data_IF_381897543772
#
_entry.id   IF_381897543772
#
_cell.length_a   1.000
_cell.length_b   1.000
_cell.length_c   1.000
_cell.angle_alpha   90.00
_cell.angle_beta   90.00
_cell.angle_gamma   90.00
#
_symmetry.space_group_name_H-M   'P 1'
#
loop_
_entity.id
_entity.type
_entity.pdbx_description
1 polymer ?
#
# COMPACT_ATOMS: atom_id res chain seq x y z
N UNK A 1 22.24 3.93 -11.91
CA UNK A 1 21.62 2.31 -12.17
C UNK A 1 20.77 2.08 -10.46
N UNK A 2 19.74 1.58 -10.19
CA UNK A 2 18.81 0.96 -9.08
C UNK A 2 19.18 1.11 -7.63
N UNK A 3 20.80 1.10 -7.17
CA UNK A 3 21.91 1.09 -6.12
C UNK A 3 20.91 1.94 -4.64
N UNK A 4 21.47 1.97 -3.52
CA UNK A 4 21.32 2.78 -3.12
C UNK A 4 22.19 4.32 -3.35
N UNK A 5 21.18 5.25 -3.39
CA UNK A 5 21.99 6.63 -3.99
C UNK A 5 23.18 6.33 -2.26
N UNK A 6 24.47 6.66 -3.17
CA UNK A 6 25.90 7.09 -2.70
C UNK A 6 24.98 8.31 -1.65
N UNK A 7 24.97 7.90 -0.20
CA UNK A 7 24.94 8.96 0.76
C UNK A 7 26.00 9.19 0.85
N UNK A 8 26.24 10.39 0.50
CA UNK A 8 27.49 11.68 0.50
C UNK A 8 27.27 12.46 2.07
N UNK A 9 28.17 11.73 2.67
CA UNK A 9 28.36 12.84 4.16
C UNK A 9 29.92 13.77 4.16
N UNK A 10 29.75 14.69 3.12
CA UNK A 10 31.27 15.30 2.71
C UNK A 10 32.07 14.77 1.72
N UNK A 11 33.03 13.84 2.18
CA UNK A 11 33.90 13.57 0.87
C UNK A 11 33.87 12.14 0.87
N UNK A 12 32.84 11.46 1.72
CA UNK A 12 32.83 9.75 1.72
C UNK A 12 31.30 9.57 1.90
N UNK A 13 31.74 9.16 0.29
CA UNK A 13 30.46 7.87 -0.46
C UNK A 13 30.25 6.83 0.41
N UNK A 14 28.82 6.98 1.45
CA UNK A 14 28.76 5.17 1.95
C UNK A 14 28.66 4.15 0.71
N UNK A 15 29.48 4.06 0.42
CA UNK A 15 29.88 2.95 -0.62
C UNK A 15 29.79 1.45 -0.11
N UNK A 16 28.61 0.75 -0.38
CA UNK A 16 29.05 -1.05 0.47
C UNK A 16 29.98 -1.61 0.52
N UNK A 17 31.20 -1.54 1.44
CA UNK A 17 32.40 -1.61 1.82
C UNK A 17 33.50 -2.71 0.96
N UNK A 18 32.41 -3.65 0.15
CA UNK A 18 32.81 -5.00 -0.18
C UNK A 18 32.83 -5.12 -1.89
N UNK A 19 31.73 -4.32 -2.18
CA UNK A 19 31.20 -4.09 -3.92
C UNK A 19 32.15 -2.91 -4.45
N UNK A 20 32.09 -3.13 -6.12
CA UNK A 20 32.90 -2.08 -6.72
C UNK A 20 31.39 -1.52 -7.46
N UNK A 21 31.87 -0.38 -7.21
CA UNK A 21 30.52 0.87 -7.54
C UNK A 21 30.08 0.61 -9.11
N UNK A 22 30.34 -0.01 -9.89
CA UNK A 22 30.11 -0.65 -11.36
C UNK A 22 29.00 -1.71 -10.87
N UNK A 23 28.91 -2.59 -10.18
CA UNK A 23 28.03 -3.32 -9.91
C UNK A 23 26.88 -3.03 -8.71
N UNK A 24 27.53 -2.59 -7.78
CA UNK A 24 26.78 -2.37 -6.48
C UNK A 24 24.66 -2.03 -7.22
N UNK A 25 24.37 -1.80 -8.19
CA UNK A 25 23.16 -1.55 -8.70
C UNK A 25 22.33 -3.00 -8.72
N UNK A 26 23.48 -3.39 -9.55
CA UNK A 26 22.78 -4.98 -9.82
C UNK A 26 22.86 -5.59 -8.41
N UNK A 27 23.75 -5.62 -7.75
CA UNK A 27 23.84 -6.44 -6.80
C UNK A 27 22.66 -6.22 -5.48
N UNK A 28 21.88 -5.11 -5.30
CA UNK A 28 21.24 -4.37 -4.71
C UNK A 28 19.48 -4.65 -5.29
N UNK A 29 19.78 -4.53 -6.65
CA UNK A 29 18.45 -5.43 -7.39
C UNK A 29 18.44 -6.79 -7.21
N UNK A 30 19.18 -7.65 -7.15
CA UNK A 30 19.50 -9.19 -7.03
C UNK A 30 19.39 -9.54 -5.58
N UNK A 31 19.57 -8.13 -4.53
CA UNK A 31 19.40 -8.26 -2.76
C UNK A 31 17.63 -8.64 -2.88
N UNK A 32 17.13 -7.33 -3.43
CA UNK A 32 15.53 -7.26 -3.42
C UNK A 32 14.98 -8.17 -3.98
N UNK A 33 15.36 -8.74 -5.11
CA UNK A 33 14.67 -9.74 -5.56
C UNK A 33 14.95 -11.33 -4.77
N UNK A 34 15.61 -11.69 -4.54
CA UNK A 34 16.03 -12.61 -3.63
C UNK A 34 14.94 -12.33 -2.20
N UNK A 35 15.37 -11.20 -1.44
CA UNK A 35 14.36 -11.04 -0.66
C UNK A 35 12.56 -10.99 -0.80
N UNK A 36 12.19 -10.53 -1.86
CA UNK A 36 10.93 -11.14 -2.23
C UNK A 36 10.60 -12.50 -2.72
N UNK A 37 12.02 -13.24 -3.25
CA UNK A 37 11.58 -14.13 -3.48
C UNK A 37 11.95 -15.41 -2.40
N UNK A 38 12.05 -14.94 -1.27
CA UNK A 38 12.24 -15.60 -0.12
C UNK A 38 10.62 -15.75 0.90
N UNK A 39 10.09 -14.06 0.90
CA UNK A 39 8.99 -13.48 1.00
C UNK A 39 7.90 -14.60 0.49
N UNK A 40 7.55 -14.60 -0.58
CA UNK A 40 6.79 -15.51 -1.43
C UNK A 40 6.85 -17.14 -1.04
N UNK A 41 7.78 -17.69 -0.85
CA UNK A 41 7.65 -18.92 -0.71
C UNK A 41 7.84 -19.05 0.87
N UNK A 42 8.01 -17.72 1.94
CA UNK A 42 7.53 -18.43 2.97
C UNK A 42 6.02 -17.97 3.41
N UNK A 43 4.94 -17.12 2.39
CA UNK A 43 3.69 -17.24 2.26
C UNK A 43 2.80 -18.30 1.97
N UNK A 44 3.79 -18.81 0.63
CA UNK A 44 3.28 -20.00 0.21
C UNK A 44 3.52 -20.96 1.62
N UNK A 45 4.54 -21.51 2.44
CA UNK A 45 4.55 -22.31 3.37
C UNK A 45 3.52 -21.95 4.51
N UNK A 46 3.37 -20.38 4.77
CA UNK A 46 2.46 -20.09 6.00
C UNK A 46 0.95 -20.24 5.97
N UNK A 47 0.50 -19.64 5.10
CA UNK A 47 -1.05 -19.48 4.49
C UNK A 47 -1.94 -20.30 4.70
N UNK A 48 -2.62 -20.82 5.45
CA UNK A 48 -3.63 -21.64 5.16
C UNK A 48 -4.56 -21.26 3.27
N UNK A 49 -5.10 -22.42 2.66
CA UNK A 49 -5.69 -21.97 1.18
C UNK A 49 -6.81 -21.59 1.63
N UNK A 50 -6.54 -20.60 0.86
CA UNK A 50 -7.68 -19.08 0.98
C UNK A 50 -8.99 -19.93 0.22
N UNK A 51 -10.38 -19.53 0.11
CA UNK A 51 -11.03 -19.62 -0.90
C UNK A 51 -11.11 -19.09 -1.71
N UNK A 52 -11.83 -18.95 -3.01
CA UNK A 52 -11.54 -18.52 -4.18
C UNK A 52 -12.66 -17.00 -3.99
N UNK A 53 -13.75 -17.13 -3.15
CA UNK A 53 -14.49 -16.30 -2.69
C UNK A 53 -14.03 -15.37 -1.54
N UNK A 54 -13.20 -16.03 -0.85
CA UNK A 54 -12.54 -14.92 0.57
C UNK A 54 -11.45 -13.70 -0.31
N UNK A 55 -11.06 -13.64 -2.02
CA UNK A 55 -9.96 -13.62 -2.42
C UNK A 55 -10.71 -12.75 -3.00
N UNK A 56 -11.96 -13.13 -3.41
CA UNK A 56 -12.66 -12.10 -4.25
C UNK A 56 -12.98 -11.22 -3.51
N UNK A 57 -13.98 -11.29 -2.19
CA UNK A 57 -14.49 -10.28 -1.19
C UNK A 57 -12.74 -9.49 -0.95
N UNK A 58 -12.01 -9.90 -0.52
CA UNK A 58 -10.85 -9.06 -0.47
C UNK A 58 -10.73 -8.25 -1.20
N UNK A 59 -10.10 -9.05 -2.58
CA UNK A 59 -10.39 -8.00 -3.53
C UNK A 59 -10.90 -6.60 -3.87
N UNK A 60 -12.30 -7.21 -4.08
CA UNK A 60 -13.29 -5.81 -4.23
C UNK A 60 -13.63 -5.26 -3.18
N UNK A 61 -13.78 -5.38 -2.00
CA UNK A 61 -14.48 -5.04 -0.80
C UNK A 61 -13.58 -3.86 -0.05
N UNK A 62 -11.96 -4.71 -0.41
CA UNK A 62 -11.25 -3.79 0.86
C UNK A 62 -10.35 -3.34 -0.06
N UNK A 63 -9.50 -4.05 -1.34
CA UNK A 63 -8.22 -3.45 -1.68
C UNK A 63 -8.62 -2.31 -3.09
N UNK A 64 -9.90 -2.58 -3.76
CA UNK A 64 -10.30 -1.30 -4.54
C UNK A 64 -10.41 -0.14 -3.67
N UNK A 65 -11.75 0.07 -2.63
CA UNK A 65 -11.47 1.22 -2.29
C UNK A 65 -10.50 1.68 -1.38
N UNK A 66 -9.35 0.65 -0.88
CA UNK A 66 -8.13 1.39 -0.05
C UNK A 66 -7.42 2.01 -1.49
N UNK A 67 -6.67 1.61 -2.18
CA UNK A 67 -5.95 1.69 -3.35
C UNK A 67 -6.76 3.13 -3.97
N UNK A 68 -7.74 3.48 -4.31
CA UNK A 68 -8.55 4.98 -4.25
C UNK A 68 -8.81 5.81 -3.25
N UNK A 69 -8.72 5.17 -1.86
CA UNK A 69 -8.87 6.57 -1.11
C UNK A 69 -6.94 6.97 -0.56
N UNK A 70 -6.55 6.11 -1.31
CA UNK A 70 -4.52 6.46 -1.10
C UNK A 70 -4.00 7.00 -2.40
N UNK A 71 -5.09 6.76 -3.12
CA UNK A 71 -4.96 7.55 -4.95
C UNK A 71 -5.18 9.09 -4.53
N UNK A 72 -6.36 9.27 -3.94
CA UNK A 72 -7.07 10.32 -3.76
C UNK A 72 -6.37 11.25 -2.24
N UNK A 73 -5.79 10.86 -1.39
CA UNK A 73 -4.44 11.65 -0.73
C UNK A 73 -3.65 11.98 -1.37
N UNK A 74 -2.75 10.97 -2.58
CA UNK A 74 -1.90 11.76 -3.49
C UNK A 74 -2.25 12.58 -3.60
N UNK A 75 -3.53 12.61 -4.49
CA UNK A 75 -3.71 13.66 -6.24
C UNK A 75 -3.84 15.09 -4.83
N UNK A 76 -4.61 15.03 -3.64
CA UNK A 76 -4.96 16.19 -3.05
C UNK A 76 -4.01 16.50 -2.67
N UNK A 77 -2.90 15.91 -1.71
CA UNK A 77 -1.44 16.50 -1.51
C UNK A 77 -0.89 16.99 -2.28
N UNK A 78 -1.15 16.36 -3.57
CA UNK A 78 -0.24 16.99 -5.13
C UNK A 78 -0.73 18.22 -5.67
N UNK A 79 -1.73 18.52 -5.17
CA UNK A 79 -2.72 19.73 -5.61
C UNK A 79 -2.38 20.84 -4.62
N UNK A 80 -2.47 20.33 -3.30
CA UNK A 80 -2.40 21.39 -2.48
C UNK A 80 -0.95 22.14 -2.43
N UNK A 81 0.09 20.93 -3.22
CA UNK A 81 1.01 21.52 -2.87
C UNK A 81 1.60 22.75 -3.65
N UNK A 82 0.91 22.47 -5.09
CA UNK A 82 1.06 23.39 -6.42
C UNK A 82 0.22 24.91 -5.96
N UNK A 83 -0.93 24.93 -5.08
CA UNK A 83 -1.50 26.32 -4.74
C UNK A 83 -0.90 26.66 -3.76
N UNK A 84 0.48 26.20 -2.33
CA UNK A 84 1.24 26.61 -1.79
C UNK A 84 0.42 26.69 -0.90
N UNK A 85 -0.71 25.80 -0.48
CA UNK A 85 -1.77 25.23 1.29
C UNK A 85 -0.70 25.10 1.73
N UNK A 86 -0.54 25.79 2.86
CA UNK A 86 -0.14 24.65 4.18
C UNK A 86 -0.48 22.58 3.98
N UNK A 87 0.95 21.88 4.07
CA UNK A 87 0.48 20.93 3.52
C UNK A 87 0.23 20.13 4.85
N UNK A 88 -0.10 20.66 6.10
CA UNK A 88 -0.43 20.18 7.56
C UNK A 88 -1.85 19.87 7.12
N UNK A 89 -2.81 21.63 6.88
CA UNK A 89 -3.89 21.22 6.83
C UNK A 89 -4.36 20.34 5.39
N UNK A 90 -3.78 20.31 4.58
CA UNK A 90 -4.79 19.61 3.40
C UNK A 90 -4.48 18.30 3.90
N UNK A 91 -3.25 17.77 4.56
CA UNK A 91 -3.11 16.45 5.08
C UNK A 91 -4.28 15.98 6.33
N UNK A 92 -4.49 16.41 6.92
CA UNK A 92 -5.42 16.59 7.98
C UNK A 92 -6.90 16.44 7.19
N UNK A 93 -7.07 17.41 6.88
CA UNK A 93 -8.44 17.46 6.00
C UNK A 93 -8.76 16.52 4.77
N UNK A 94 -7.73 16.19 4.18
CA UNK A 94 -7.33 14.77 3.07
C UNK A 94 -7.87 13.63 4.08
N UNK A 95 -6.96 13.61 4.98
CA UNK A 95 -6.86 12.11 6.07
C UNK A 95 -8.58 12.30 6.80
N UNK A 96 -9.28 13.12 7.24
CA UNK A 96 -10.35 12.99 7.82
C UNK A 96 -11.62 12.94 6.33
N UNK A 97 -11.62 13.45 5.43
CA UNK A 97 -12.23 13.02 4.24
C UNK A 97 -12.33 11.15 4.31
N UNK A 98 -10.84 11.06 3.86
CA UNK A 98 -10.88 9.41 3.96
C UNK A 98 -11.11 8.48 4.91
N UNK A 99 -11.09 9.06 6.65
CA UNK A 99 -11.87 8.19 7.34
C UNK A 99 -12.90 8.36 7.46
N UNK A 100 -13.88 8.94 6.83
CA UNK A 100 -15.38 9.44 7.15
C UNK A 100 -15.58 8.82 5.53
N UNK A 101 -15.03 8.97 4.48
CA UNK A 101 -15.32 7.99 2.93
C UNK A 101 -15.29 6.52 3.39
N UNK A 102 -14.15 6.28 4.07
CA UNK A 102 -14.14 5.23 4.47
C UNK A 102 -14.90 4.29 5.74
N UNK A 103 -15.77 5.33 6.53
CA UNK A 103 -16.65 4.43 7.64
C UNK A 103 -17.96 4.32 7.18
N UNK A 104 -18.34 5.43 6.30
CA UNK A 104 -19.88 5.33 5.20
C UNK A 104 -19.78 3.81 4.38
N UNK A 105 -18.35 3.82 3.85
CA UNK A 105 -18.09 2.21 2.65
C UNK A 105 -18.48 1.29 3.96
N UNK A 106 -17.68 1.42 4.79
CA UNK A 106 -17.97 -0.01 5.67
C UNK A 106 -19.46 -0.02 6.15
N UNK A 107 -20.01 1.50 6.97
CA UNK A 107 -21.36 0.95 7.44
C UNK A 107 -22.60 0.54 6.16
N UNK A 108 -21.96 0.93 4.95
CA UNK A 108 -22.76 0.76 4.04
C UNK A 108 -22.75 -0.73 3.41
N UNK A 109 -21.48 -1.17 3.28
CA UNK A 109 -21.18 -3.08 3.48
C UNK A 109 -21.54 -3.60 4.49
N UNK A 110 -21.69 -3.15 6.01
CA UNK A 110 -22.44 -3.85 7.04
C UNK A 110 -24.32 -3.96 6.74
N UNK A 111 -24.64 -2.95 6.40
CA UNK A 111 -26.22 -2.98 6.30
C UNK A 111 -26.33 -4.23 4.86
N UNK A 112 -25.50 -4.06 3.80
CA UNK A 112 -25.75 -5.52 2.89
C UNK A 112 -25.78 -6.58 3.51
N UNK A 113 -24.88 -6.72 4.16
CA UNK A 113 -24.60 -8.39 4.79
C UNK A 113 -26.08 -8.52 5.44
N UNK A 114 -27.05 -7.26 6.65
CA UNK A 114 -27.57 -7.49 7.33
C UNK A 114 -28.88 -7.65 6.31
N UNK A 115 -29.51 -7.12 5.35
CA UNK A 115 -30.22 -7.52 4.43
C UNK A 115 -30.60 -9.07 3.70
N UNK A 116 -29.15 -9.28 3.20
CA UNK A 116 -29.35 -10.86 3.02
C UNK A 116 -29.37 -11.72 3.82
N UNK A 117 -29.68 -11.25 5.26
CA UNK A 117 -29.20 -12.54 6.49
C UNK A 117 -31.22 -12.41 6.70
N UNK A 118 -32.06 -11.14 6.61
CA UNK A 118 -32.87 -11.34 7.20
C UNK A 118 -34.08 -11.58 5.42
N UNK A 119 -33.52 -11.40 4.20
CA UNK A 119 -34.35 -12.16 2.89
C UNK A 119 -34.17 -13.94 2.97
N UNK A 120 -32.72 -14.50 3.79
CA UNK A 120 -32.86 -15.94 3.68
C UNK A 120 -33.20 -16.36 4.97
N UNK A 121 -34.33 -15.65 5.81
CA UNK A 121 -35.05 -16.12 6.74
C UNK A 121 -36.29 -15.87 6.71
N UNK A 122 -37.04 -15.36 5.75
CA UNK A 122 -38.32 -15.55 4.77
C UNK A 122 -38.91 -16.63 4.17
N UNK A 123 -38.14 -17.86 3.97
CA UNK A 123 -37.96 -18.99 3.25
C UNK A 123 -37.19 -20.28 4.12
#
# INVERSE_FOLDING_TARGET
>A
FGGPQPIAIGSTVLDIPFIPNGIEGTFWLLAKVLVFLYIYVWFRATLPRLRYDQLMDLGWKILIPASLGWFMLLAAQRLGRNEGWDTIVVTVASAIVLIVGYGLLQMALRVSQRDREREGSMF
#
